data_IF_029335929563
#
_entry.id   IF_029335929563
#
_cell.length_a   1.000
_cell.length_b   1.000
_cell.length_c   1.000
_cell.angle_alpha   90.00
_cell.angle_beta   90.00
_cell.angle_gamma   90.00
#
_symmetry.space_group_name_H-M   'P 1'
#
loop_
_entity.id
_entity.type
_entity.pdbx_description
1 polymer ?
#
# COMPACT_ATOMS: atom_id res chain seq x y z
N UNK A 1 34.10 -31.04 6.33
CA UNK A 1 33.53 -30.48 5.05
C UNK A 1 33.80 -31.14 3.82
N UNK A 2 33.11 -31.04 2.69
CA UNK A 2 33.00 -31.85 1.62
C UNK A 2 32.84 -33.06 1.32
N UNK A 3 31.08 -33.47 1.77
CA UNK A 3 30.72 -34.39 0.69
C UNK A 3 29.71 -33.88 0.04
N UNK A 4 29.28 -33.70 -0.91
CA UNK A 4 28.07 -33.67 -1.87
C UNK A 4 28.15 -32.55 -2.78
N UNK A 5 28.80 -32.59 -3.32
CA UNK A 5 28.88 -31.76 -4.81
C UNK A 5 29.59 -32.67 -6.21
N UNK A 6 28.52 -34.08 -5.51
CA UNK A 6 28.63 -35.18 -6.93
C UNK A 6 27.80 -35.42 -8.22
N UNK A 7 28.87 -35.45 -9.01
CA UNK A 7 28.07 -34.53 -10.55
C UNK A 7 26.95 -35.20 -10.78
N UNK A 8 26.50 -36.27 -10.36
CA UNK A 8 25.40 -37.27 -10.59
C UNK A 8 24.30 -36.72 -9.83
N UNK A 9 24.28 -35.85 -9.32
CA UNK A 9 23.09 -34.98 -8.26
C UNK A 9 22.90 -33.96 -9.18
N UNK A 10 23.95 -33.36 -10.20
CA UNK A 10 23.43 -32.06 -11.27
C UNK A 10 22.32 -32.01 -12.07
N UNK A 11 21.64 -33.14 -12.62
CA UNK A 11 20.41 -33.23 -13.07
C UNK A 11 19.19 -32.95 -12.35
N UNK A 12 19.40 -33.54 -11.43
CA UNK A 12 18.02 -33.03 -10.24
C UNK A 12 18.47 -32.00 -9.58
N UNK A 13 19.31 -31.18 -9.18
CA UNK A 13 19.52 -30.08 -9.07
C UNK A 13 18.78 -29.03 -10.16
N UNK A 14 19.38 -29.35 -11.72
CA UNK A 14 18.80 -28.47 -12.70
C UNK A 14 17.51 -28.39 -12.84
N UNK A 15 16.74 -29.89 -12.62
CA UNK A 15 15.30 -29.71 -12.84
C UNK A 15 14.53 -29.19 -11.61
N UNK A 16 15.19 -29.45 -10.10
CA UNK A 16 14.66 -28.47 -9.31
C UNK A 16 14.51 -26.82 -9.58
N UNK A 17 16.01 -26.54 -9.95
CA UNK A 17 15.77 -25.20 -10.53
C UNK A 17 14.98 -24.82 -11.84
N UNK A 18 14.89 -25.61 -12.58
CA UNK A 18 13.63 -25.34 -13.89
C UNK A 18 12.50 -25.40 -12.94
N UNK A 19 11.79 -26.10 -12.14
CA UNK A 19 10.65 -25.99 -11.28
C UNK A 19 10.69 -24.83 -10.69
N UNK A 20 11.46 -24.43 -9.88
CA UNK A 20 11.64 -23.47 -8.79
C UNK A 20 11.42 -21.70 -9.66
N UNK A 21 12.21 -21.70 -11.17
CA UNK A 21 11.67 -20.50 -11.68
C UNK A 21 10.88 -20.48 -12.42
N UNK A 22 9.64 -22.07 -12.74
CA UNK A 22 9.00 -21.70 -12.94
C UNK A 22 7.46 -21.44 -11.72
N UNK A 23 7.67 -21.44 -10.50
CA UNK A 23 7.29 -21.26 -9.48
C UNK A 23 7.33 -19.99 -9.19
N UNK A 24 8.51 -18.94 -9.09
CA UNK A 24 8.54 -17.41 -9.34
C UNK A 24 8.35 -16.92 -10.79
N UNK A 25 8.05 -17.23 -11.67
CA UNK A 25 7.49 -16.82 -13.09
C UNK A 25 6.39 -16.39 -12.48
N UNK A 26 5.50 -17.65 -11.88
CA UNK A 26 3.82 -17.60 -12.27
C UNK A 26 3.36 -17.26 -11.28
N UNK A 27 4.29 -16.67 -10.10
CA UNK A 27 3.98 -16.01 -8.70
C UNK A 27 3.90 -14.15 -8.90
N UNK A 28 5.16 -14.15 -9.72
CA UNK A 28 5.24 -12.67 -10.43
C UNK A 28 3.98 -12.33 -11.71
N UNK A 29 3.74 -13.35 -12.59
CA UNK A 29 2.20 -13.37 -12.81
C UNK A 29 1.10 -12.53 -12.29
N UNK A 30 0.46 -13.69 -11.05
CA UNK A 30 -0.21 -13.30 -10.18
C UNK A 30 -0.06 -12.06 -9.46
N UNK A 31 1.33 -11.59 -9.01
CA UNK A 31 1.38 -10.35 -8.32
C UNK A 31 0.99 -9.57 -9.25
N UNK A 32 1.50 -10.01 -11.15
CA UNK A 32 1.64 -8.43 -11.99
C UNK A 32 -0.39 -8.34 -12.20
N UNK A 33 -1.03 -8.95 -12.15
CA UNK A 33 -2.35 -8.77 -12.43
C UNK A 33 -2.98 -8.33 -11.41
N UNK A 34 -2.68 -8.38 -10.36
CA UNK A 34 -3.18 -8.22 -8.82
C UNK A 34 -2.59 -6.59 -8.80
N UNK A 35 -1.61 -6.51 -9.02
CA UNK A 35 -0.75 -5.02 -9.19
C UNK A 35 -1.59 -4.56 -10.04
N UNK A 36 -1.51 -5.24 -11.43
CA UNK A 36 -2.49 -4.33 -12.58
C UNK A 36 -3.72 -3.42 -12.22
N UNK A 37 -4.87 -4.56 -11.20
CA UNK A 37 -5.94 -3.57 -11.30
C UNK A 37 -5.73 -2.61 -9.61
N UNK A 38 -4.74 -2.83 -9.03
CA UNK A 38 -4.73 -1.92 -8.19
C UNK A 38 -3.33 -1.14 -8.34
N UNK A 39 -3.05 -0.56 -9.12
CA UNK A 39 -1.82 0.76 -9.30
C UNK A 39 -2.61 1.11 -10.66
N UNK A 40 -3.38 0.80 -11.34
CA UNK A 40 -4.20 1.78 -11.85
C UNK A 40 -5.03 2.74 -11.06
N UNK A 41 -5.22 2.51 -10.03
CA UNK A 41 -6.19 3.22 -9.00
C UNK A 41 -5.07 4.31 -8.19
N UNK A 42 -3.65 3.88 -7.59
CA UNK A 42 -2.97 4.74 -7.05
C UNK A 42 -1.89 5.65 -8.15
N UNK A 43 -1.51 5.20 -9.50
CA UNK A 43 -0.81 6.06 -10.00
C UNK A 43 -1.66 6.89 -10.97
N UNK A 44 -2.57 6.20 -11.16
CA UNK A 44 -3.00 7.22 -12.12
C UNK A 44 -2.99 8.94 -11.67
N UNK A 45 -2.37 9.46 -11.88
CA UNK A 45 -2.81 10.98 -11.82
C UNK A 45 -4.15 11.33 -11.87
N UNK A 46 -5.63 11.84 -11.19
CA UNK A 46 -6.77 11.80 -10.90
C UNK A 46 -6.37 12.77 -12.12
N UNK A 47 -6.86 12.33 -13.38
CA UNK A 47 -6.58 13.64 -14.94
C UNK A 47 -7.96 14.30 -14.53
N UNK A 48 -7.98 15.38 -14.22
CA UNK A 48 -9.01 16.30 -13.95
C UNK A 48 -9.52 16.72 -15.15
N UNK A 49 -10.37 15.42 -15.53
CA UNK A 49 -11.41 16.64 -16.37
C UNK A 49 -11.55 17.78 -16.09
N UNK A 50 -11.57 18.42 -17.59
CA UNK A 50 -12.08 19.88 -16.88
C UNK A 50 -13.65 20.08 -16.61
N UNK A 51 -13.25 19.75 -15.31
CA UNK A 51 -14.71 19.90 -14.08
C UNK A 51 -14.84 21.65 -14.39
N UNK A 52 -16.26 21.87 -14.79
CA UNK A 52 -16.57 23.09 -14.66
C UNK A 52 -15.63 23.81 -13.24
N UNK A 53 -15.64 25.12 -13.29
CA UNK A 53 -14.82 26.05 -12.36
C UNK A 53 -15.50 25.63 -11.28
N UNK A 54 -15.55 25.34 -9.98
CA UNK A 54 -16.66 25.15 -8.87
C UNK A 54 -17.57 26.06 -8.51
N UNK A 55 -18.47 26.36 -9.10
CA UNK A 55 -19.51 28.04 -9.04
C UNK A 55 -19.80 27.95 -7.77
N UNK A 56 -19.84 26.95 -6.87
CA UNK A 56 -20.60 26.73 -5.19
C UNK A 56 -19.63 26.75 -4.53
N UNK A 57 -19.83 27.04 -3.09
CA UNK A 57 -18.89 26.94 -1.98
C UNK A 57 -18.47 25.57 -1.58
N UNK A 58 -19.65 24.61 -1.74
CA UNK A 58 -19.54 23.44 -1.78
C UNK A 58 -18.79 22.23 -2.78
N UNK A 59 -18.73 22.94 -3.63
CA UNK A 59 -18.02 22.82 -4.93
C UNK A 59 -16.48 22.64 -4.96
N UNK A 60 -16.18 23.77 -4.32
CA UNK A 60 -14.91 24.13 -4.01
C UNK A 60 -14.03 23.38 -2.53
N UNK A 61 -15.40 23.18 -1.90
CA UNK A 61 -14.84 22.40 -0.77
C UNK A 61 -14.53 20.94 -0.84
N UNK A 62 -15.62 20.53 -1.52
CA UNK A 62 -15.42 19.15 -2.04
C UNK A 62 -13.97 19.00 -3.38
N UNK A 63 -13.43 19.64 -3.99
CA UNK A 63 -12.58 19.82 -4.79
C UNK A 63 -11.28 19.86 -4.05
N UNK A 64 -11.73 20.83 -3.34
CA UNK A 64 -10.12 20.92 -1.98
C UNK A 64 -10.15 19.33 -1.17
N UNK A 65 -11.14 18.89 -0.96
CA UNK A 65 -11.09 17.94 -0.23
C UNK A 65 -10.39 16.11 -1.34
N UNK A 66 -11.08 16.35 -2.22
CA UNK A 66 -10.21 15.69 -3.35
C UNK A 66 -8.90 15.71 -3.48
N UNK A 67 -8.40 16.99 -3.55
CA UNK A 67 -7.43 17.14 -3.88
C UNK A 67 -6.11 16.68 -3.01
N UNK A 68 -6.34 17.39 -1.86
CA UNK A 68 -5.75 17.57 -0.62
C UNK A 68 -6.08 16.83 0.83
N UNK A 69 -7.24 15.89 0.61
CA UNK A 69 -7.74 15.42 1.80
C UNK A 69 -6.77 14.21 2.20
N UNK A 70 -5.96 14.46 2.94
CA UNK A 70 -5.28 13.15 4.11
C UNK A 70 -6.36 11.82 3.93
N UNK A 71 -5.51 10.99 4.33
CA UNK A 71 -6.71 9.15 4.54
C UNK A 71 -7.30 9.78 5.71
N UNK A 72 -8.92 9.27 4.98
CA UNK A 72 -10.06 9.98 5.54
C UNK A 72 -9.81 8.90 7.10
N UNK A 73 -9.13 7.47 7.09
CA UNK A 73 -9.12 6.67 8.15
C UNK A 73 -7.96 7.48 9.45
N UNK A 74 -7.45 8.77 8.92
CA UNK A 74 -6.60 9.67 10.23
C UNK A 74 -7.51 10.83 10.63
N UNK A 75 -7.40 10.61 11.70
CA UNK A 75 -7.94 11.59 12.53
C UNK A 75 -7.10 12.15 13.45
N UNK A 76 -7.42 13.47 14.15
CA UNK A 76 -7.17 14.15 15.32
C UNK A 76 -7.63 13.20 16.64
N UNK A 77 -6.85 13.06 17.80
CA UNK A 77 -7.22 12.66 18.77
C UNK A 77 -6.64 13.42 19.67
N UNK A 78 -7.77 14.11 20.86
CA UNK A 78 -7.59 14.97 21.85
C UNK A 78 -6.90 14.23 22.55
N UNK A 79 -5.79 14.76 23.68
CA UNK A 79 -5.19 14.30 24.75
C UNK A 79 -4.85 15.08 25.85
N UNK A 80 -5.09 14.99 27.01
CA UNK A 80 -4.82 16.27 27.73
C UNK A 80 -3.95 14.99 29.25
N UNK A 81 -3.19 16.21 29.33
CA UNK A 81 -2.43 15.49 31.03
C UNK A 81 -2.36 16.59 32.26
N UNK A 82 -3.44 15.76 32.96
CA UNK A 82 -4.21 16.60 34.20
C UNK A 82 -2.94 16.62 35.24
N UNK A 83 -1.63 16.24 35.01
CA UNK A 83 -0.27 16.47 36.20
C UNK A 83 0.13 17.94 35.38
N UNK A 84 0.37 18.04 34.73
CA UNK A 84 1.14 18.87 34.08
C UNK A 84 0.42 20.13 33.32
N UNK A 85 -1.02 20.02 32.86
CA UNK A 85 -2.06 20.78 32.45
C UNK A 85 -1.59 20.99 30.88
N UNK A 86 -0.90 20.36 30.20
CA UNK A 86 -0.87 20.10 28.73
C UNK A 86 -1.63 19.26 27.90
N UNK A 87 -2.43 19.98 27.17
CA UNK A 87 -3.51 19.23 25.92
C UNK A 87 -3.40 19.32 24.74
N UNK A 88 -3.42 18.72 23.63
CA UNK A 88 -2.80 19.00 22.36
C UNK A 88 -3.66 18.08 21.19
N UNK A 89 -3.23 17.47 19.80
CA UNK A 89 -3.72 16.64 19.35
C UNK A 89 -2.88 16.03 18.77
N UNK A 90 -2.81 14.59 18.57
CA UNK A 90 -2.20 13.57 17.93
C UNK A 90 -2.85 13.10 16.46
N UNK A 91 -2.82 12.60 15.53
CA UNK A 91 -2.84 11.25 14.75
C UNK A 91 -3.11 10.74 15.02
N UNK A 92 -4.24 10.10 15.08
CA UNK A 92 -4.82 8.70 15.13
C UNK A 92 -5.93 7.91 14.05
N UNK A 93 -5.49 6.58 13.77
CA UNK A 93 -6.39 6.00 12.87
C UNK A 93 -7.11 4.96 13.36
N UNK A 94 -8.19 4.61 12.90
CA UNK A 94 -9.33 3.58 12.72
C UNK A 94 -8.35 2.14 12.80
N UNK A 95 -7.81 1.74 12.66
CA UNK A 95 -6.76 0.37 12.62
C UNK A 95 -5.76 0.98 14.41
N UNK A 96 -5.93 2.09 14.82
CA UNK A 96 -4.70 1.68 16.02
C UNK A 96 -4.85 0.93 17.42
N UNK A 97 -5.80 -0.11 16.93
CA UNK A 97 -6.24 -1.18 18.07
C UNK A 97 -6.13 -2.69 17.24
N UNK A 98 -6.18 -2.58 15.84
CA UNK A 98 -6.03 -3.96 15.17
C UNK A 98 -4.81 -4.35 15.22
N UNK A 99 -4.18 -5.89 15.91
CA UNK A 99 -3.09 -6.27 15.82
C UNK A 99 -2.91 -7.22 14.54
N UNK A 100 -1.29 -6.63 13.55
CA UNK A 100 -1.32 -7.30 12.07
C UNK A 100 -1.33 -5.98 11.03
N UNK A 101 -1.95 -4.77 11.48
CA UNK A 101 -1.93 -4.09 10.37
C UNK A 101 -0.92 -2.92 10.41
#
# INVERSE_FOLDING_TARGET
>A
MDSDLQPQHAPGLRKRLAELTREINAVEEQLAALDGDAQLELRQPRTFQPVHSPSTPAEKVALFLELFATRRSVFPQRWENARTGKDGYSPVCDNEWHPGI
#
